data_IF_293188859103
#
_entry.id   IF_293188859103
#
_cell.length_a   1.000
_cell.length_b   1.000
_cell.length_c   1.000
_cell.angle_alpha   90.00
_cell.angle_beta   90.00
_cell.angle_gamma   90.00
#
_symmetry.space_group_name_H-M   'P 1'
#
loop_
_entity.id
_entity.type
_entity.pdbx_description
1 polymer ?
#
# COMPACT_ATOMS: atom_id res chain seq x y z
N UNK A 1 -29.96 52.39 14.37
CA UNK A 1 -29.32 53.54 14.31
C UNK A 1 -29.89 54.12 13.01
N UNK A 2 -30.95 53.39 12.37
CA UNK A 2 -31.37 54.02 10.83
C UNK A 2 -32.75 54.64 10.84
N UNK A 3 -33.25 54.89 12.46
CA UNK A 3 -33.81 55.49 12.76
C UNK A 3 -34.49 57.33 13.01
N UNK A 4 -33.20 57.62 13.23
CA UNK A 4 -32.92 59.18 13.68
C UNK A 4 -32.30 60.07 12.43
N UNK A 5 -31.97 59.63 11.32
CA UNK A 5 -31.92 60.23 10.12
C UNK A 5 -29.90 61.35 10.55
N UNK A 6 -29.20 60.68 11.21
CA UNK A 6 -28.31 60.72 11.85
C UNK A 6 -27.01 59.64 11.23
N UNK A 7 -26.77 60.54 10.48
CA UNK A 7 -25.24 60.20 9.33
C UNK A 7 -24.16 59.70 10.61
N UNK A 8 -23.64 58.40 10.26
CA UNK A 8 -22.98 57.57 11.10
C UNK A 8 -21.44 58.45 10.47
N UNK A 9 -20.59 58.57 11.93
CA UNK A 9 -19.04 58.83 12.00
C UNK A 9 -18.36 57.67 11.58
N UNK A 10 -17.98 57.33 10.07
CA UNK A 10 -17.67 56.48 9.83
C UNK A 10 -15.58 56.71 10.33
N UNK A 11 -15.39 57.59 10.46
CA UNK A 11 -14.45 57.56 10.93
C UNK A 11 -13.41 57.06 12.36
N UNK A 12 -14.82 57.80 13.03
CA UNK A 12 -14.56 56.74 14.44
C UNK A 12 -14.97 55.37 14.73
N UNK A 13 -16.16 55.30 13.83
CA UNK A 13 -16.17 53.72 13.98
C UNK A 13 -15.18 52.92 13.59
N UNK A 14 -14.38 53.09 12.03
CA UNK A 14 -13.55 52.90 11.89
C UNK A 14 -12.18 52.00 12.69
N UNK A 15 -11.70 53.74 13.85
CA UNK A 15 -10.66 53.46 14.73
C UNK A 15 -11.61 52.58 15.60
N UNK A 16 -12.85 52.13 16.33
CA UNK A 16 -13.17 51.80 17.11
C UNK A 16 -13.28 50.22 16.37
N UNK A 17 -13.10 49.65 15.41
CA UNK A 17 -13.39 48.50 15.51
C UNK A 17 -12.30 48.08 14.37
N UNK A 18 -11.05 48.92 14.32
CA UNK A 18 -9.79 48.34 13.96
C UNK A 18 -9.73 48.29 12.34
N UNK A 19 -10.25 48.93 11.19
CA UNK A 19 -10.69 48.67 10.45
C UNK A 19 -10.95 49.95 9.48
N UNK A 20 -10.72 49.90 7.89
CA UNK A 20 -10.35 50.93 7.26
C UNK A 20 -12.50 51.53 6.75
N UNK A 21 -12.54 53.08 6.90
CA UNK A 21 -13.58 53.34 6.85
C UNK A 21 -14.38 52.80 5.70
N UNK A 22 -14.06 52.67 4.85
CA UNK A 22 -14.79 52.64 3.73
C UNK A 22 -15.35 51.32 3.69
N UNK A 23 -14.55 50.32 4.50
CA UNK A 23 -15.28 48.92 5.11
C UNK A 23 -16.73 49.49 6.41
N UNK A 24 -16.83 50.32 7.21
CA UNK A 24 -17.64 51.04 7.35
C UNK A 24 -18.79 51.38 6.81
N UNK A 25 -18.68 52.16 6.02
CA UNK A 25 -19.42 52.83 4.63
C UNK A 25 -19.97 51.87 4.20
N UNK A 26 -19.38 50.84 3.47
CA UNK A 26 -19.50 49.47 2.81
C UNK A 26 -20.82 48.97 3.47
N UNK A 27 -20.35 48.64 4.72
CA UNK A 27 -21.55 47.85 5.99
C UNK A 27 -23.03 48.38 6.18
N UNK A 28 -22.50 49.91 6.24
CA UNK A 28 -23.64 51.11 6.52
C UNK A 28 -24.51 50.62 4.90
N UNK A 29 -24.09 50.66 4.01
CA UNK A 29 -24.47 50.75 2.53
C UNK A 29 -25.48 49.46 2.37
N UNK A 30 -25.38 48.33 3.51
CA UNK A 30 -26.33 47.37 3.03
C UNK A 30 -25.25 46.02 2.86
N UNK A 31 -24.16 46.22 2.49
CA UNK A 31 -22.96 45.11 2.66
C UNK A 31 -23.08 43.88 3.15
N UNK A 32 -23.67 42.31 3.23
CA UNK A 32 -23.82 41.42 3.65
C UNK A 32 -22.82 40.37 4.11
N UNK A 33 -21.77 40.68 3.18
CA UNK A 33 -20.23 40.18 3.15
C UNK A 33 -19.88 39.92 1.79
N UNK A 34 -18.73 38.98 1.31
CA UNK A 34 -18.47 39.06 0.44
C UNK A 34 -19.97 37.67 -0.49
N UNK A 35 -20.24 37.82 -1.56
CA UNK A 35 -21.30 36.99 -2.04
C UNK A 35 -20.51 35.78 -2.17
N UNK A 36 -21.82 34.67 -1.85
CA UNK A 36 -20.95 33.05 -1.54
C UNK A 36 -20.63 32.89 -2.91
N UNK A 37 -19.13 32.44 -3.14
CA UNK A 37 -18.35 32.18 -4.17
C UNK A 37 -19.43 31.61 -5.33
N UNK A 38 -19.28 31.79 -6.58
CA UNK A 38 -20.02 31.17 -7.43
C UNK A 38 -19.75 29.78 -7.55
N UNK A 39 -20.26 28.66 -7.15
CA UNK A 39 -20.27 27.24 -7.03
C UNK A 39 -20.55 26.86 -8.28
N UNK A 40 -18.43 26.31 -8.55
CA UNK A 40 -18.53 26.47 -9.68
C UNK A 40 -18.65 24.34 -10.06
N UNK A 41 -19.10 24.47 -11.04
CA UNK A 41 -18.98 22.17 -10.86
C UNK A 41 -17.91 21.54 -10.98
N UNK A 42 -17.70 20.53 -10.36
CA UNK A 42 -16.86 20.20 -10.10
C UNK A 42 -16.47 19.02 -11.33
N UNK A 43 -15.11 18.91 -11.64
CA UNK A 43 -15.05 17.76 -12.71
C UNK A 43 -15.17 16.25 -11.87
N UNK A 44 -15.32 16.10 -10.47
CA UNK A 44 -15.32 15.08 -9.98
C UNK A 44 -17.18 14.84 -10.28
N UNK A 45 -17.78 15.86 -9.76
CA UNK A 45 -19.21 15.51 -9.86
C UNK A 45 -20.08 14.87 -10.52
N UNK A 46 -19.20 14.17 -11.96
CA UNK A 46 -19.63 12.96 -12.86
C UNK A 46 -19.15 11.76 -12.43
N UNK A 47 -18.55 11.55 -11.09
CA UNK A 47 -17.97 10.70 -10.61
C UNK A 47 -18.47 10.33 -8.89
N UNK A 48 -19.44 11.45 -8.53
CA UNK A 48 -20.00 11.32 -7.09
C UNK A 48 -20.66 10.34 -6.86
N UNK A 49 -21.21 9.82 -7.10
CA UNK A 49 -21.89 8.66 -6.60
C UNK A 49 -21.16 6.95 -6.48
N UNK A 50 -19.99 7.19 -7.50
CA UNK A 50 -18.93 6.09 -7.86
C UNK A 50 -18.05 6.17 -6.96
N UNK A 51 -17.88 7.26 -6.67
CA UNK A 51 -16.73 8.13 -5.58
C UNK A 51 -17.10 7.53 -4.09
N UNK A 52 -18.27 7.52 -3.89
CA UNK A 52 -19.15 7.32 -2.71
C UNK A 52 -19.03 5.97 -2.54
N UNK A 53 -19.56 4.84 -3.37
CA UNK A 53 -19.30 3.69 -3.26
C UNK A 53 -18.42 3.17 -3.43
N UNK A 54 -16.96 3.90 -3.70
CA UNK A 54 -15.95 2.70 -3.35
C UNK A 54 -15.72 3.12 -2.16
N UNK A 55 -16.09 4.55 -1.70
CA UNK A 55 -15.29 4.91 -0.23
C UNK A 55 -15.98 4.01 0.67
N UNK A 56 -17.29 3.97 0.68
CA UNK A 56 -18.22 2.94 1.68
C UNK A 56 -17.82 1.04 1.30
N UNK A 57 -17.30 1.05 0.56
CA UNK A 57 -16.05 -0.62 0.69
C UNK A 57 -15.36 -0.41 1.77
N UNK A 58 -15.23 -1.57 2.59
CA UNK A 58 -14.74 -1.65 4.09
C UNK A 58 -12.90 -1.96 3.58
N UNK A 59 -13.01 -1.35 4.78
CA UNK A 59 -11.08 -0.89 4.20
C UNK A 59 -10.67 -0.04 3.13
N UNK A 60 -11.60 0.67 2.52
CA UNK A 60 -10.89 1.72 1.62
C UNK A 60 -10.67 3.12 2.07
N UNK A 61 -9.52 3.81 1.14
CA UNK A 61 -8.91 5.06 1.73
C UNK A 61 -9.27 5.76 0.59
N UNK A 62 -9.60 7.32 1.08
CA UNK A 62 -9.49 8.09 -0.01
C UNK A 62 -8.55 8.13 -0.90
N UNK A 63 -6.87 7.79 -0.28
CA UNK A 63 -6.06 7.84 -1.17
C UNK A 63 -6.16 6.88 -2.22
N UNK A 64 -6.39 5.70 -2.08
CA UNK A 64 -6.80 4.01 -2.52
C UNK A 64 -7.87 4.46 -3.65
N UNK A 65 -9.01 5.60 -3.44
CA UNK A 65 -10.03 5.61 -4.31
C UNK A 65 -9.56 6.38 -5.46
N UNK A 66 -8.35 7.50 -4.84
CA UNK A 66 -8.33 8.72 -5.74
C UNK A 66 -7.43 8.11 -6.99
N UNK A 67 -6.55 7.22 -6.79
CA UNK A 67 -5.61 6.09 -7.65
C UNK A 67 -6.36 5.58 -8.34
N UNK A 68 -7.31 4.57 -8.01
CA UNK A 68 -8.10 4.11 -8.55
C UNK A 68 -8.71 4.70 -10.02
N UNK A 69 -9.41 5.99 -9.82
CA UNK A 69 -9.85 6.74 -10.18
C UNK A 69 -8.87 7.93 -11.09
N UNK A 70 -7.85 8.05 -10.98
CA UNK A 70 -6.67 7.93 -11.98
C UNK A 70 -6.20 7.36 -12.77
N UNK A 71 -6.40 6.10 -12.61
CA UNK A 71 -5.85 4.79 -13.37
C UNK A 71 -6.78 5.12 -14.27
N UNK A 72 -8.43 5.07 -14.09
CA UNK A 72 -9.40 5.41 -15.05
C UNK A 72 -9.38 6.49 -15.85
N UNK A 73 -9.56 7.46 -15.55
CA UNK A 73 -9.56 8.89 -16.13
C UNK A 73 -8.25 10.21 -15.33
N UNK A 74 -7.46 10.07 -16.27
CA UNK A 74 -5.92 11.00 -16.11
C UNK A 74 -6.65 12.46 -15.50
N UNK A 75 -7.90 12.93 -16.40
CA UNK A 75 -8.25 14.44 -16.24
C UNK A 75 -8.63 14.96 -14.55
N UNK A 76 -9.21 13.47 -13.64
CA UNK A 76 -9.77 13.44 -12.46
C UNK A 76 -8.73 14.93 -11.19
N UNK A 77 -7.46 15.43 -12.05
CA UNK A 77 -6.47 16.23 -11.20
C UNK A 77 -5.68 16.21 -9.93
N UNK A 78 -5.47 16.56 -9.04
CA UNK A 78 -4.49 16.34 -8.18
C UNK A 78 -5.62 15.94 -6.76
N UNK A 79 -4.31 14.64 -6.11
CA UNK A 79 -4.88 14.39 -4.80
C UNK A 79 -5.61 15.65 -3.83
N UNK A 80 -4.94 16.40 -3.84
CA UNK A 80 -5.41 17.44 -2.62
C UNK A 80 -7.00 17.73 -2.92
N UNK A 81 -7.24 17.98 -4.42
CA UNK A 81 -8.47 18.23 -4.78
C UNK A 81 -9.38 17.33 -4.52
N UNK A 82 -8.96 16.34 -4.63
CA UNK A 82 -10.01 14.85 -4.33
C UNK A 82 -10.38 14.59 -2.99
N UNK A 83 -9.29 14.91 -2.41
CA UNK A 83 -9.53 14.69 -0.85
C UNK A 83 -10.26 15.71 -0.45
N UNK A 84 -10.11 17.26 -0.64
CA UNK A 84 -11.01 18.49 -0.28
C UNK A 84 -12.51 17.61 -0.94
N UNK A 85 -13.01 17.60 -1.80
CA UNK A 85 -14.11 17.15 -2.35
C UNK A 85 -14.76 16.06 -1.40
N UNK A 86 -13.98 14.70 -1.27
CA UNK A 86 -14.66 13.63 -0.34
C UNK A 86 -14.81 14.45 0.99
N UNK A 87 -14.24 15.29 1.35
CA UNK A 87 -14.20 15.78 2.71
C UNK A 87 -15.56 16.66 3.09
N UNK A 88 -15.63 17.26 2.03
CA UNK A 88 -16.59 18.53 1.58
C UNK A 88 -17.86 18.04 1.60
N UNK A 89 -18.00 16.38 0.99
CA UNK A 89 -18.83 15.77 0.35
C UNK A 89 -19.47 14.86 1.88
N UNK A 90 -18.38 14.87 3.07
CA UNK A 90 -18.47 13.77 4.14
C UNK A 90 -18.47 12.49 3.92
N UNK A 91 -18.12 11.61 2.53
CA UNK A 91 -17.93 10.35 2.63
C UNK A 91 -16.88 9.34 3.16
N UNK A 92 -16.01 10.19 4.10
CA UNK A 92 -15.47 9.34 5.32
C UNK A 92 -15.19 10.60 6.09
N UNK A 93 -15.40 9.74 7.38
CA UNK A 93 -14.67 9.81 9.19
C UNK A 93 -13.06 9.96 8.76
N UNK A 94 -12.38 10.78 9.94
CA UNK A 94 -10.98 11.15 9.96
C UNK A 94 -10.22 9.66 10.93
N UNK A 95 -9.52 9.56 11.05
CA UNK A 95 -8.80 8.35 11.74
C UNK A 95 -7.55 8.98 12.67
N UNK A 96 -7.05 8.84 13.61
CA UNK A 96 -6.18 9.66 14.58
C UNK A 96 -4.98 8.78 14.64
N UNK A 97 -3.86 9.62 14.30
CA UNK A 97 -2.69 8.99 13.58
C UNK A 97 -1.65 8.96 15.04
N UNK A 98 -1.26 7.68 15.31
CA UNK A 98 0.13 7.23 16.44
C UNK A 98 1.70 7.86 15.65
N UNK A 99 2.22 8.36 16.80
CA UNK A 99 3.33 8.81 16.07
C UNK A 99 4.69 7.00 16.71
N UNK A 100 5.18 7.07 15.47
CA UNK A 100 6.35 5.75 16.19
C UNK A 100 7.64 5.65 15.75
N UNK A 101 8.73 5.31 16.38
CA UNK A 101 10.34 5.86 15.89
C UNK A 101 10.53 5.14 14.69
N UNK A 102 11.44 5.89 14.61
CA UNK A 102 11.75 5.10 12.77
C UNK A 102 12.79 4.71 13.08
N UNK A 103 13.53 3.16 12.12
CA UNK A 103 14.71 2.56 12.46
C UNK A 103 15.15 2.40 10.69
N UNK A 104 16.53 3.19 10.82
CA UNK A 104 16.67 2.77 9.37
C UNK A 104 17.93 1.43 8.86
N UNK A 105 18.19 1.42 7.91
CA UNK A 105 18.81 -0.25 7.86
C UNK A 105 20.16 0.50 6.71
N UNK A 106 21.37 -0.62 6.53
CA UNK A 106 22.17 -0.33 5.61
C UNK A 106 21.36 -1.01 4.45
N UNK A 107 22.32 -0.39 3.49
CA UNK A 107 21.80 -1.30 1.77
C UNK A 107 22.07 -2.71 2.00
N UNK A 108 21.44 -3.03 1.13
CA UNK A 108 21.16 -4.28 1.01
C UNK A 108 21.12 -5.71 2.39
N UNK A 109 20.90 -4.80 3.52
CA UNK A 109 20.73 -5.71 4.79
C UNK A 109 19.94 -6.77 4.96
N UNK A 110 18.45 -5.60 4.96
CA UNK A 110 17.76 -6.68 4.96
C UNK A 110 16.68 -6.54 4.41
N UNK A 111 15.47 -7.15 4.51
CA UNK A 111 13.94 -7.57 3.61
C UNK A 111 13.35 -7.86 4.60
N UNK A 112 12.17 -7.04 4.62
CA UNK A 112 11.28 -6.82 5.75
C UNK A 112 9.76 -7.94 5.24
N UNK A 113 9.18 -9.15 5.50
CA UNK A 113 8.23 -9.33 4.92
C UNK A 113 6.95 -9.85 5.70
N UNK A 114 5.84 -10.18 5.12
CA UNK A 114 4.58 -10.23 5.58
C UNK A 114 3.62 -10.45 5.02
N UNK A 115 2.55 -11.44 5.42
CA UNK A 115 1.12 -11.47 4.88
C UNK A 115 -0.12 -10.55 5.19
N UNK A 116 -0.47 -9.96 4.17
CA UNK A 116 -1.63 -9.33 4.07
C UNK A 116 -2.99 -10.86 3.82
N UNK A 117 -3.60 -11.05 4.57
CA UNK A 117 -4.69 -12.52 5.10
C UNK A 117 -6.15 -12.07 4.49
N UNK A 118 -6.47 -13.10 3.92
CA UNK A 118 -7.73 -13.21 4.20
C UNK A 118 -8.83 -11.85 3.10
N UNK A 119 -7.66 -11.28 1.99
CA UNK A 119 -8.61 -10.86 1.08
C UNK A 119 -9.53 -11.11 0.53
N UNK A 120 -10.97 -10.44 0.62
CA UNK A 120 -11.86 -11.02 -0.07
C UNK A 120 -12.33 -10.12 -1.30
N UNK A 121 -12.42 -10.33 -2.12
CA UNK A 121 -13.07 -9.63 -3.25
C UNK A 121 -13.91 -10.54 -4.43
N UNK A 122 -14.83 -9.66 -4.80
CA UNK A 122 -15.69 -10.24 -5.95
C UNK A 122 -15.43 -9.05 -7.19
N UNK A 123 -15.64 -10.15 -8.14
CA UNK A 123 -15.02 -9.96 -10.26
C UNK A 123 -16.84 -9.24 -10.30
N UNK A 124 -16.39 -9.25 -11.74
CA UNK A 124 -17.77 -8.49 -12.18
C UNK A 124 -18.76 -9.53 -12.74
N UNK A 125 -18.38 -10.78 -12.45
CA UNK A 125 -19.89 -11.64 -12.59
C UNK A 125 -20.51 -12.12 -11.23
N UNK A 126 -19.87 -11.69 -9.79
CA UNK A 126 -19.81 -12.19 -8.53
C UNK A 126 -19.80 -13.02 -7.96
N UNK A 127 -18.47 -13.56 -8.60
CA UNK A 127 -17.72 -14.43 -8.10
C UNK A 127 -16.84 -14.16 -6.82
N UNK A 128 -16.82 -14.68 -5.66
CA UNK A 128 -15.50 -14.48 -4.99
C UNK A 128 -14.32 -15.05 -4.67
N UNK A 129 -13.09 -14.40 -5.03
CA UNK A 129 -12.13 -14.44 -4.59
C UNK A 129 -11.71 -14.05 -3.46
N UNK A 130 -11.09 -15.38 -2.98
CA UNK A 130 -10.21 -15.40 -1.34
C UNK A 130 -8.74 -15.74 -1.83
N UNK A 131 -7.92 -14.34 -1.24
CA UNK A 131 -6.66 -14.78 -1.59
C UNK A 131 -5.48 -14.14 -0.44
N UNK A 132 -4.53 -14.05 -0.61
CA UNK A 132 -3.72 -13.63 0.16
C UNK A 132 -2.97 -12.47 -0.41
N UNK A 133 -1.65 -11.52 -0.24
CA UNK A 133 -0.66 -11.11 -0.55
C UNK A 133 0.71 -11.33 0.28
N UNK A 134 1.07 -11.65 -0.36
CA UNK A 134 2.85 -11.34 0.58
C UNK A 134 3.16 -10.25 -0.14
N UNK A 135 3.99 -9.30 0.92
CA UNK A 135 4.42 -8.25 0.65
C UNK A 135 5.91 -8.37 1.45
N UNK A 136 6.77 -7.68 1.08
CA UNK A 136 8.03 -7.57 0.83
C UNK A 136 8.75 -6.14 1.15
N UNK A 137 9.44 -5.41 1.67
CA UNK A 137 10.27 -4.28 1.54
C UNK A 137 11.75 -4.35 1.94
N UNK A 138 12.11 -4.03 0.96
CA UNK A 138 13.78 -3.41 1.21
C UNK A 138 13.92 -2.38 2.48
N UNK A 139 14.64 -2.69 3.35
CA UNK A 139 15.17 -1.80 4.56
C UNK A 139 15.30 -0.52 3.99
N UNK A 140 16.85 -0.37 3.21
CA UNK A 140 16.98 1.10 2.91
C UNK A 140 16.32 1.70 1.65
N UNK A 141 15.78 1.28 0.65
CA UNK A 141 15.35 1.55 -0.52
C UNK A 141 14.01 1.83 -0.43
N UNK A 142 13.32 1.24 0.77
CA UNK A 142 12.02 0.86 1.25
C UNK A 142 11.31 0.74 -1.01
N UNK A 143 12.03 -0.23 -1.22
CA UNK A 143 11.15 -0.99 -2.33
C UNK A 143 10.09 -2.21 -1.97
N UNK A 144 9.28 -1.82 -2.55
CA UNK A 144 8.32 -2.78 -2.50
C UNK A 144 7.78 -4.42 -3.24
N UNK A 145 7.54 -5.59 -2.78
CA UNK A 145 7.19 -6.37 -3.88
C UNK A 145 6.20 -6.93 -3.11
N UNK A 146 5.00 -7.04 -3.95
CA UNK A 146 3.83 -7.72 -3.68
C UNK A 146 3.59 -8.88 -4.59
N UNK A 147 2.74 -9.73 -4.28
CA UNK A 147 2.58 -11.23 -4.92
C UNK A 147 1.68 -11.51 -4.65
N UNK A 148 0.69 -11.56 -5.09
CA UNK A 148 -0.73 -12.49 -5.12
C UNK A 148 -0.57 -14.39 -4.57
N UNK A 149 -0.98 -14.43 -3.74
CA UNK A 149 -1.14 -16.02 -3.60
C UNK A 149 -2.25 -16.68 -2.70
N UNK A 150 -2.73 -17.68 -3.51
CA UNK A 150 -4.10 -18.55 -2.93
C UNK A 150 -3.88 -18.82 -1.43
N UNK A 151 -2.51 -19.26 -1.06
CA UNK A 151 -2.67 -20.03 0.22
C UNK A 151 -1.38 -19.28 0.89
N UNK A 152 -1.29 -19.48 2.42
CA UNK A 152 -0.13 -19.05 3.26
C UNK A 152 0.50 -20.32 3.81
N UNK A 153 1.10 -21.17 3.18
CA UNK A 153 1.44 -22.37 3.57
C UNK A 153 3.02 -22.00 3.92
N UNK A 154 4.20 -22.63 4.44
CA UNK A 154 5.26 -22.80 4.07
C UNK A 154 5.77 -22.98 2.81
N UNK A 155 5.40 -23.64 1.97
CA UNK A 155 5.85 -23.52 0.78
C UNK A 155 5.33 -22.31 -0.06
N UNK A 156 4.07 -21.61 -0.41
CA UNK A 156 4.10 -20.51 -0.83
C UNK A 156 5.18 -19.17 0.20
N UNK A 157 5.45 -19.07 1.05
CA UNK A 157 6.17 -18.03 2.04
C UNK A 157 7.63 -18.48 0.95
N UNK A 158 8.15 -19.85 0.86
CA UNK A 158 9.12 -19.80 0.17
C UNK A 158 9.41 -19.90 -1.36
N UNK A 159 8.11 -19.98 -2.26
CA UNK A 159 7.77 -19.34 -3.59
C UNK A 159 7.85 -17.88 -3.51
N UNK A 160 7.49 -17.32 -2.50
CA UNK A 160 7.19 -15.71 -2.55
C UNK A 160 8.22 -15.03 -2.36
N UNK A 161 9.20 -15.48 -1.81
CA UNK A 161 10.61 -15.23 -1.57
C UNK A 161 11.58 -15.38 -2.70
N UNK A 162 11.39 -16.62 -2.86
CA UNK A 162 12.02 -16.82 -4.46
C UNK A 162 11.62 -15.71 -5.39
N UNK A 163 10.56 -15.68 -6.00
CA UNK A 163 9.60 -14.63 -6.62
C UNK A 163 10.66 -13.55 -6.12
N UNK A 164 10.26 -12.75 -5.13
CA UNK A 164 10.94 -11.75 -4.78
C UNK A 164 12.20 -11.44 -4.59
N UNK A 165 13.21 -12.21 -4.44
CA UNK A 165 14.68 -12.37 -4.62
C UNK A 165 15.28 -12.13 -6.32
N UNK A 166 14.30 -12.67 -7.24
CA UNK A 166 14.26 -13.00 -8.36
C UNK A 166 13.87 -11.81 -9.15
N UNK A 167 13.08 -10.94 -8.96
CA UNK A 167 11.96 -9.60 -9.04
C UNK A 167 13.77 -8.53 -8.56
N UNK A 168 14.02 -8.40 -7.23
CA UNK A 168 15.25 -7.47 -6.88
C UNK A 168 16.20 -7.67 -7.51
N UNK A 169 16.62 -9.09 -8.17
CA UNK A 169 17.83 -9.41 -9.17
C UNK A 169 18.95 -9.69 -7.68
N UNK A 170 18.92 -10.17 -6.31
CA UNK A 170 19.87 -10.22 -5.57
C UNK A 170 19.16 -11.04 -4.42
N UNK A 171 19.64 -11.10 -3.48
CA UNK A 171 19.55 -11.75 -2.21
C UNK A 171 19.94 -10.68 -0.95
N UNK A 172 18.61 -10.29 -0.03
CA UNK A 172 19.74 -9.38 0.86
C UNK A 172 20.43 -10.39 2.17
N UNK A 173 21.51 -9.49 2.81
CA UNK A 173 21.65 -10.36 3.60
C UNK A 173 20.92 -11.00 4.71
N UNK A 174 19.69 -10.33 5.52
CA UNK A 174 19.22 -10.72 6.44
C UNK A 174 17.33 -10.89 6.00
N UNK A 175 16.51 -11.75 6.14
CA UNK A 175 14.93 -11.52 6.27
C UNK A 175 14.84 -11.45 7.73
N UNK A 176 13.48 -10.59 7.42
CA UNK A 176 12.88 -10.42 8.93
C UNK A 176 11.33 -10.35 8.37
N UNK A 177 11.04 -11.22 9.71
CA UNK A 177 9.31 -11.32 9.58
C UNK A 177 8.75 -11.23 11.23
N UNK A 178 7.26 -11.36 11.00
CA UNK A 178 7.02 -11.51 12.33
C UNK A 178 7.00 -13.49 13.05
N UNK A 179 5.98 -13.68 13.87
CA UNK A 179 5.96 -14.48 14.24
C UNK A 179 5.11 -15.56 13.48
N UNK A 180 5.07 -15.75 12.72
CA UNK A 180 4.18 -16.31 11.25
C UNK A 180 4.00 -17.61 11.50
N UNK A 181 2.92 -18.61 11.45
CA UNK A 181 3.28 -19.86 11.99
C UNK A 181 3.60 -20.71 11.35
N UNK A 182 3.14 -20.71 10.00
CA UNK A 182 3.57 -21.21 8.74
C UNK A 182 5.20 -21.81 8.76
N UNK A 183 6.13 -20.74 9.43
CA UNK A 183 7.37 -21.09 9.52
C UNK A 183 8.02 -20.83 10.70
N UNK A 184 7.16 -20.51 11.45
CA UNK A 184 7.86 -20.38 12.78
C UNK A 184 6.93 -21.23 14.23
N UNK A 185 7.64 -22.09 14.88
CA UNK A 185 7.17 -23.00 15.58
C UNK A 185 6.84 -21.81 17.35
N UNK A 186 5.65 -21.99 17.11
CA UNK A 186 4.95 -20.76 18.46
C UNK A 186 5.05 -21.12 19.63
N UNK A 187 5.36 -22.40 20.04
CA UNK A 187 5.49 -22.70 20.97
C UNK A 187 7.03 -22.93 21.38
N UNK A 188 7.88 -23.16 20.60
CA UNK A 188 9.56 -22.96 20.86
C UNK A 188 10.08 -21.79 20.21
N UNK A 189 9.44 -20.82 20.21
CA UNK A 189 9.51 -20.13 19.19
C UNK A 189 10.60 -19.76 18.58
N UNK A 190 10.96 -20.75 17.44
CA UNK A 190 11.90 -20.81 16.44
C UNK A 190 11.23 -21.13 14.77
N UNK A 191 12.38 -21.33 13.62
CA UNK A 191 12.01 -21.74 12.80
C UNK A 191 11.79 -22.71 12.64
N UNK A 192 10.99 -23.61 12.05
CA UNK A 192 11.07 -24.71 11.61
C UNK A 192 11.97 -25.48 10.60
N UNK A 193 12.52 -26.46 10.89
CA UNK A 193 13.50 -27.02 10.15
C UNK A 193 13.97 -26.86 8.59
N UNK A 194 12.79 -27.14 8.21
CA UNK A 194 12.38 -27.16 6.94
C UNK A 194 12.87 -25.64 6.21
N UNK A 195 12.42 -24.64 6.86
CA UNK A 195 12.66 -23.07 6.62
C UNK A 195 13.94 -22.61 6.94
N UNK A 196 15.08 -23.04 8.16
CA UNK A 196 16.24 -22.88 8.33
C UNK A 196 16.86 -23.59 6.61
N UNK A 197 16.50 -24.89 6.48
CA UNK A 197 17.20 -25.48 5.14
C UNK A 197 17.09 -24.96 4.05
N UNK A 198 15.67 -24.11 3.53
CA UNK A 198 15.65 -23.45 2.85
C UNK A 198 16.48 -21.74 3.06
N UNK A 199 16.51 -21.56 3.88
CA UNK A 199 17.78 -20.09 4.19
C UNK A 199 18.79 -20.30 3.62
N UNK A 200 19.21 -21.32 4.72
CA UNK A 200 20.86 -21.70 4.07
C UNK A 200 21.32 -22.40 2.65
N UNK A 201 19.81 -22.89 1.93
CA UNK A 201 20.30 -23.20 0.65
C UNK A 201 20.15 -21.82 -0.31
N UNK A 202 19.00 -21.23 0.26
CA UNK A 202 19.16 -20.12 -0.76
C UNK A 202 20.48 -18.83 -0.32
N UNK A 203 20.89 -19.02 1.35
CA UNK A 203 21.79 -18.11 1.30
C UNK A 203 21.42 -16.73 2.11
N UNK A 204 20.85 -16.66 2.92
CA UNK A 204 20.03 -15.04 3.97
C UNK A 204 19.77 -15.56 4.97
N UNK A 205 20.06 -15.09 6.20
CA UNK A 205 19.60 -15.42 7.45
C UNK A 205 18.20 -14.77 8.24
N UNK A 206 17.39 -15.98 7.94
CA UNK A 206 16.15 -15.51 8.73
C UNK A 206 15.87 -15.06 10.29
N UNK A 207 15.27 -13.57 10.43
CA UNK A 207 15.58 -13.22 11.86
C UNK A 207 13.56 -12.82 11.90
N UNK A 208 13.18 -13.12 13.44
CA UNK A 208 11.90 -12.77 13.29
C UNK A 208 12.05 -11.31 14.37
N UNK A 209 11.07 -10.84 14.52
CA UNK A 209 10.64 -9.54 15.49
C UNK A 209 10.54 -10.08 17.00
N UNK A 210 11.46 -9.18 17.57
CA UNK A 210 11.26 -9.56 19.36
C UNK A 210 9.80 -9.26 19.85
N UNK A 211 9.22 -9.81 20.36
CA UNK A 211 7.60 -10.03 20.60
C UNK A 211 7.78 -8.52 21.52
N UNK A 212 6.37 -8.13 21.05
CA UNK A 212 6.36 -6.11 21.91
C UNK A 212 7.32 -5.28 21.12
N UNK A 213 8.17 -5.82 20.00
CA UNK A 213 8.85 -4.84 19.58
C UNK A 213 8.34 -4.46 18.31
N UNK A 214 6.98 -3.98 17.82
CA UNK A 214 5.92 -4.17 16.75
C UNK A 214 6.98 -2.70 16.07
N UNK A 215 7.52 -1.68 16.61
CA UNK A 215 8.79 -0.75 15.13
C UNK A 215 9.44 -1.13 15.07
N UNK A 216 9.73 -2.07 14.95
CA UNK A 216 10.91 -3.04 14.14
C UNK A 216 10.19 -2.93 12.55
N UNK A 217 9.01 -3.39 12.43
CA UNK A 217 7.86 -4.03 11.62
C UNK A 217 7.48 -2.78 10.90
N UNK A 218 7.97 -1.51 11.10
CA UNK A 218 7.35 -0.03 10.81
C UNK A 218 7.27 -0.16 9.39
N UNK A 219 8.24 -0.92 8.62
CA UNK A 219 8.20 -0.71 7.17
C UNK A 219 7.38 -1.24 6.62
N UNK A 220 6.82 -2.56 7.07
CA UNK A 220 5.53 -3.61 7.00
C UNK A 220 4.34 -2.77 6.78
N UNK A 221 4.30 -1.84 8.14
CA UNK A 221 2.92 -1.79 8.08
C UNK A 221 2.66 -0.27 7.18
N UNK A 222 3.58 0.35 6.63
CA UNK A 222 3.70 1.46 5.76
C UNK A 222 2.90 0.62 4.48
N UNK A 223 3.64 -0.60 3.99
CA UNK A 223 3.44 -1.47 3.14
C UNK A 223 1.29 -2.07 2.97
N UNK A 224 1.21 -2.25 3.97
CA UNK A 224 -0.34 -2.46 4.25
C UNK A 224 -1.37 -1.53 4.10
N UNK A 225 -0.69 -0.13 4.16
CA UNK A 225 -1.36 1.28 3.76
C UNK A 225 -1.55 0.35 2.15
N UNK A 226 -0.73 0.57 1.33
CA UNK A 226 -0.89 0.49 -0.27
C UNK A 226 -1.96 -0.71 -0.78
N UNK A 227 -2.25 -1.80 0.30
CA UNK A 227 -3.42 -2.82 0.12
C UNK A 227 -4.35 -2.36 -0.40
N UNK A 228 -5.06 -0.78 0.47
CA UNK A 228 -6.13 -0.37 0.76
C UNK A 228 -6.41 0.06 -1.33
N UNK A 229 -5.20 0.22 -1.83
CA UNK A 229 -5.59 0.49 -3.21
C UNK A 229 -6.27 -0.55 -4.31
N UNK A 230 -6.10 -1.71 -3.85
CA UNK A 230 -6.86 -3.07 -4.39
C UNK A 230 -8.32 -2.45 -4.15
N UNK A 231 -8.98 -2.49 -3.04
CA UNK A 231 -10.34 -2.64 -2.76
C UNK A 231 -11.38 -1.81 -3.77
N UNK A 232 -10.79 -0.53 -4.22
CA UNK A 232 -11.49 -0.11 -5.14
C UNK A 232 -11.83 -0.57 -6.62
N UNK A 233 -10.61 -1.46 -6.80
CA UNK A 233 -11.35 -2.71 -7.96
C UNK A 233 -11.81 -3.71 -7.69
N UNK A 234 -12.54 -3.79 -6.30
CA UNK A 234 -13.41 -4.55 -5.91
C UNK A 234 -14.79 -4.75 -7.46
N UNK A 235 -15.39 -5.48 -7.61
CA UNK A 235 -16.31 -5.29 -9.12
C UNK A 235 -15.75 -5.12 -10.06
N UNK A 236 -14.64 -5.01 -10.54
CA UNK A 236 -13.75 -4.05 -11.77
C UNK A 236 -13.22 -5.48 -12.23
N UNK A 237 -12.54 -6.73 -11.87
CA UNK A 237 -11.73 -7.32 -12.81
C UNK A 237 -13.09 -8.50 -12.93
N UNK A 238 -12.06 -9.28 -14.28
CA UNK A 238 -12.89 -10.41 -14.62
C UNK A 238 -12.33 -12.03 -13.73
N UNK A 239 -10.95 -11.92 -14.01
CA UNK A 239 -10.40 -13.36 -13.54
C UNK A 239 -9.55 -12.96 -12.55
N UNK A 240 -8.84 -14.20 -12.19
CA UNK A 240 -7.68 -14.35 -11.18
C UNK A 240 -6.55 -13.61 -11.79
N UNK A 241 -5.93 -14.11 -12.90
CA UNK A 241 -4.93 -13.45 -14.14
C UNK A 241 -5.10 -11.56 -13.95
N UNK A 242 -6.34 -11.12 -13.69
CA UNK A 242 -6.53 -9.53 -13.91
C UNK A 242 -6.05 -9.38 -13.15
N UNK A 243 -6.42 -9.99 -11.98
CA UNK A 243 -6.64 -9.50 -10.39
C UNK A 243 -4.64 -9.28 -10.13
N UNK A 244 -3.97 -10.05 -10.80
CA UNK A 244 -2.61 -10.48 -10.36
C UNK A 244 -2.15 -9.22 -11.11
N UNK A 245 -2.52 -9.08 -12.50
CA UNK A 245 -1.99 -7.66 -13.21
C UNK A 245 -2.62 -6.40 -12.76
N UNK A 246 -3.65 -6.35 -11.68
CA UNK A 246 -3.93 -4.89 -10.85
C UNK A 246 -3.02 -5.24 -9.96
N UNK A 247 -2.41 -6.25 -9.27
CA UNK A 247 -1.34 -6.14 -8.17
C UNK A 247 -0.26 -5.42 -8.61
N UNK A 248 0.11 -6.22 -9.19
CA UNK A 248 1.87 -5.96 -10.49
C UNK A 248 1.46 -4.07 -10.54
N UNK A 249 0.93 -3.88 -11.12
CA UNK A 249 0.19 -2.29 -11.48
C UNK A 249 0.50 -1.15 -10.47
N UNK A 250 -0.21 -1.78 -9.11
CA UNK A 250 -0.15 -1.26 -7.79
C UNK A 250 1.22 -1.15 -7.03
N UNK A 251 2.18 -2.59 -7.19
CA UNK A 251 3.60 -2.28 -6.97
C UNK A 251 4.33 -1.36 -8.09
N UNK A 252 4.08 -1.49 -9.15
CA UNK A 252 4.63 -0.73 -9.81
C UNK A 252 4.48 0.84 -9.91
N UNK A 253 3.55 1.76 -9.91
CA UNK A 253 2.89 2.75 -8.97
C UNK A 253 3.73 3.36 -7.45
N UNK A 254 3.17 2.02 -6.47
CA UNK A 254 4.19 2.41 -5.21
C UNK A 254 5.65 2.85 -5.56
N UNK A 255 6.02 1.75 -6.08
CA UNK A 255 7.22 2.40 -6.18
C UNK A 255 8.27 3.69 -7.17
N UNK A 256 7.48 3.64 -7.92
CA UNK A 256 7.59 4.75 -8.91
C UNK A 256 7.28 6.79 -8.16
N UNK A 257 6.10 6.23 -6.70
CA UNK A 257 5.88 7.89 -6.34
C UNK A 257 7.09 8.00 -5.48
N UNK A 258 7.02 9.21 -4.69
CA UNK A 258 7.88 10.09 -3.96
C UNK A 258 7.16 9.75 -2.05
N UNK A 259 8.11 8.37 -1.66
CA UNK A 259 8.09 7.94 -0.48
C UNK A 259 8.71 9.02 0.43
N UNK A 260 7.90 9.62 1.65
CA UNK A 260 7.98 10.63 2.18
C UNK A 260 8.96 10.45 3.49
N UNK A 261 9.50 9.06 3.26
CA UNK A 261 10.57 8.91 4.51
C UNK A 261 11.92 8.75 4.03
N UNK A 262 11.89 8.67 2.79
CA UNK A 262 13.34 8.54 1.71
C UNK A 262 13.49 10.12 1.05
N UNK A 263 12.44 11.02 0.67
CA UNK A 263 12.36 11.71 -0.09
C UNK A 263 12.27 11.94 -1.81
N UNK A 264 12.02 10.29 -2.12
CA UNK A 264 12.73 9.94 -3.45
C UNK A 264 11.85 8.81 -3.95
N UNK A 265 11.27 8.45 -4.94
CA UNK A 265 10.89 7.16 -5.41
C UNK A 265 11.60 6.06 -4.93
N UNK A 266 11.28 5.26 -4.20
CA UNK A 266 11.82 3.67 -4.06
C UNK A 266 12.63 3.22 -5.21
N UNK A 267 12.17 3.52 -6.37
CA UNK A 267 12.70 2.23 -7.57
C UNK A 267 14.23 2.96 -7.47
N UNK A 268 14.26 4.63 -7.68
CA UNK A 268 15.48 4.82 -7.64
C UNK A 268 16.53 4.79 -6.87
N UNK A 269 15.80 5.04 -4.95
CA UNK A 269 17.06 4.46 -4.21
C UNK A 269 17.35 2.91 -4.80
N UNK A 270 16.55 1.86 -5.33
CA UNK A 270 16.70 0.91 -4.98
C UNK A 270 18.05 0.59 -6.13
N UNK A 271 18.78 1.66 -7.60
CA UNK A 271 19.53 0.92 -7.86
C UNK A 271 20.70 1.42 -7.63
N UNK A 272 20.83 1.99 -6.51
CA UNK A 272 22.02 2.03 -5.55
C UNK A 272 22.22 0.71 -4.64
N UNK A 273 20.75 0.70 -4.10
CA UNK A 273 20.81 -1.00 -2.94
C UNK A 273 21.18 -2.28 -3.83
N UNK A 274 21.00 -2.50 -5.02
CA UNK A 274 21.32 -3.34 -5.66
C UNK A 274 22.47 -4.11 -6.05
N UNK A 275 23.32 -2.51 -5.69
CA UNK A 275 25.01 -3.14 -5.78
C UNK A 275 25.55 -3.78 -4.46
N UNK A 276 24.47 -3.99 -3.67
CA UNK A 276 25.00 -4.44 -2.37
C UNK A 276 23.97 -5.51 -1.93
N UNK A 277 23.38 -6.08 -2.22
CA UNK A 277 22.94 -7.05 -2.75
C UNK A 277 23.66 -8.69 -2.87
N UNK A 278 23.52 -9.99 -2.52
CA UNK A 278 24.35 -10.65 -2.42
C UNK A 278 23.81 -11.45 -3.94
N UNK A 279 24.61 -11.93 -5.17
CA UNK A 279 24.17 -12.73 -6.48
C UNK A 279 23.61 -13.41 -5.64
N UNK A 280 22.44 -13.96 -7.17
CA UNK A 280 21.25 -15.05 -6.95
C UNK A 280 22.04 -15.99 -7.10
N UNK A 281 21.45 -17.20 -6.64
CA UNK A 281 22.04 -19.00 -7.00
C UNK A 281 21.34 -19.17 -8.67
N UNK A 282 21.97 -20.24 -9.24
CA UNK A 282 21.32 -20.56 -10.32
C UNK A 282 19.89 -20.73 -10.15
N UNK A 283 19.32 -20.25 -11.65
CA UNK A 283 17.70 -20.46 -11.80
C UNK A 283 17.30 -22.43 -11.60
N UNK A 284 18.53 -23.18 -11.63
CA UNK A 284 17.96 -24.76 -10.76
C UNK A 284 17.88 -24.97 -9.74
N UNK A 285 18.17 -24.10 -8.83
CA UNK A 285 18.23 -24.25 -7.30
C UNK A 285 17.08 -23.50 -6.83
N UNK A 286 17.06 -22.03 -7.94
CA UNK A 286 15.42 -21.79 -7.53
C UNK A 286 14.29 -22.03 -7.91
N UNK A 287 14.38 -22.38 -8.98
CA UNK A 287 13.42 -23.31 -9.32
C UNK A 287 12.80 -24.57 -8.97
N UNK A 288 13.54 -25.56 -8.17
CA UNK A 288 13.64 -25.84 -7.09
C UNK A 288 12.65 -26.19 -6.43
N UNK A 289 12.48 -24.52 -5.62
CA UNK A 289 11.65 -24.06 -5.00
C UNK A 289 9.46 -23.27 -5.24
N UNK A 290 10.45 -23.31 -6.61
CA UNK A 290 9.22 -22.54 -7.16
C UNK A 290 7.81 -23.35 -7.61
N UNK A 291 8.57 -24.92 -8.26
CA UNK A 291 7.76 -26.03 -8.79
C UNK A 291 7.73 -27.31 -7.76
N UNK A 292 6.13 -27.66 -7.47
CA UNK A 292 6.02 -28.69 -6.92
C UNK A 292 6.90 -30.06 -7.64
N UNK A 293 8.00 -30.74 -6.18
CA UNK A 293 8.84 -31.97 -6.67
C UNK A 293 7.87 -33.16 -6.26
N UNK A 294 7.72 -34.51 -7.49
CA UNK A 294 6.86 -34.92 -7.13
C UNK A 294 8.57 -36.40 -7.14
N UNK A 295 8.12 -36.93 -5.96
CA UNK A 295 9.08 -38.20 -5.74
C UNK A 295 8.35 -39.56 -6.24
N UNK A 296 9.09 -39.76 -7.56
CA UNK A 296 8.74 -41.24 -8.19
C UNK A 296 9.59 -42.14 -7.68
N UNK A 297 9.05 -43.44 -7.12
CA UNK A 297 10.09 -44.33 -6.89
C UNK A 297 10.64 -44.73 -8.03
N UNK A 298 12.00 -45.17 -8.54
CA UNK A 298 12.64 -45.76 -9.68
C UNK A 298 12.97 -46.98 -9.96
N UNK A 299 12.12 -47.68 -10.55
CA UNK A 299 12.55 -49.42 -10.70
C UNK A 299 13.77 -49.45 -11.15
N UNK A 300 14.34 -51.02 -10.73
CA UNK A 300 15.81 -51.54 -11.49
C UNK A 300 16.30 -51.50 -13.08
N UNK A 301 15.23 -50.84 -13.34
CA UNK A 301 14.64 -50.71 -15.15
C UNK A 301 15.32 -49.50 -15.69
N UNK A 302 15.18 -48.75 -14.26
CA UNK A 302 15.19 -46.65 -14.15
C UNK A 302 14.07 -46.41 -15.30
N UNK A 303 13.10 -46.68 -14.74
CA UNK A 303 11.48 -46.77 -14.96
C UNK A 303 10.72 -45.93 -13.70
N UNK A 304 9.97 -44.97 -14.10
CA UNK A 304 9.12 -44.31 -12.94
C UNK A 304 8.01 -44.24 -13.66
N UNK A 305 6.67 -44.59 -12.64
CA UNK A 305 5.33 -44.18 -12.79
C UNK A 305 4.51 -43.41 -12.86
N UNK A 306 4.31 -42.64 -13.82
CA UNK A 306 3.64 -40.93 -12.78
C UNK A 306 1.45 -41.24 -13.47
N UNK A 307 0.82 -40.86 -12.45
CA UNK A 307 -0.59 -41.18 -12.60
C UNK A 307 -1.08 -42.32 -12.98
N UNK A 308 0.04 -43.57 -13.01
CA UNK A 308 -0.75 -44.57 -12.66
C UNK A 308 -0.83 -45.22 -14.75
N UNK A 309 0.18 -44.40 -15.57
CA UNK A 309 0.66 -44.76 -17.06
C UNK A 309 1.74 -45.17 -17.08
#
# INVERSE_FOLDING_TARGET
MKTNNIKPNYAELARIHNCDYRTVKKYDNGYEGKPTTREKESKLDKYKDEIKSKLELPGSTIKGTYEFFKAKDNSIGNYSNFYKYSKNNNFKKKNNNSFHPRYETEFGKQLQFDWKEEIKMVNKYGELFEFNIFSSTLGASRLHVFIYSKFKTRIDVQRCLVKTFQYIGGLPEETLTDNMSSIVDTKKKEFYKEFKEFSKDIGFIPKKCKPRHAYTKGKDESCNRFMSWLIPYNYEFETEEDLIRIIEKINLKVNKQINETIGVPPIMLFQKEKEYLKPLLSNKILNSYLYDTISAKVSNEALFYYNGS
#
